data_IF_071695643334
#
_entry.id   IF_071695643334
#
_cell.length_a   1.000
_cell.length_b   1.000
_cell.length_c   1.000
_cell.angle_alpha   90.00
_cell.angle_beta   90.00
_cell.angle_gamma   90.00
#
_symmetry.space_group_name_H-M   'P 1'
#
loop_
_entity.id
_entity.type
_entity.pdbx_description
1 polymer ?
#
# COMPACT_ATOMS: atom_id res chain seq x y z
N UNK A 1 19.21 -9.50 8.42
CA UNK A 1 18.88 -9.45 7.11
C UNK A 1 19.39 -7.97 6.13
N UNK A 2 20.14 -8.85 5.77
CA UNK A 2 20.28 -7.77 4.26
C UNK A 2 19.34 -6.73 3.67
N UNK A 3 19.54 -5.14 3.71
CA UNK A 3 18.38 -4.10 3.55
C UNK A 3 17.85 -4.28 2.16
N UNK A 4 17.23 -5.40 1.62
CA UNK A 4 16.94 -5.41 0.18
C UNK A 4 16.54 -3.95 -0.48
N UNK A 5 17.36 -3.21 -0.98
CA UNK A 5 16.83 -2.01 -2.20
C UNK A 5 16.14 -2.61 -2.87
N UNK A 6 14.10 -2.30 -2.59
CA UNK A 6 13.42 -2.44 -3.74
C UNK A 6 13.30 -1.17 -4.81
N UNK A 7 13.45 -1.33 -6.26
CA UNK A 7 13.28 -0.29 -6.94
C UNK A 7 11.63 -0.12 -7.33
N UNK A 8 11.40 0.93 -8.02
CA UNK A 8 9.76 1.07 -8.60
C UNK A 8 9.45 1.75 -9.37
N UNK A 9 8.55 2.47 -10.05
CA UNK A 9 8.10 3.13 -11.25
C UNK A 9 7.59 4.44 -10.58
N UNK A 10 7.81 5.20 -11.25
CA UNK A 10 7.16 6.41 -11.40
C UNK A 10 5.94 6.58 -12.18
N UNK A 11 4.24 6.73 -11.67
CA UNK A 11 3.48 6.82 -12.85
C UNK A 11 3.61 7.62 -13.48
N UNK A 12 4.15 8.92 -13.51
CA UNK A 12 4.03 10.24 -14.39
C UNK A 12 5.24 10.45 -15.34
N UNK A 13 6.49 9.76 -15.14
CA UNK A 13 7.59 9.77 -16.42
C UNK A 13 7.89 8.59 -16.29
N UNK A 14 7.24 7.11 -16.17
CA UNK A 14 8.20 5.98 -15.86
C UNK A 14 9.06 5.48 -15.76
N UNK A 15 9.96 6.34 -14.95
CA UNK A 15 11.40 6.29 -14.49
C UNK A 15 11.44 5.36 -13.41
N UNK A 16 12.45 4.54 -13.04
CA UNK A 16 12.92 3.29 -12.10
C UNK A 16 13.65 4.10 -11.20
N UNK A 17 13.38 4.16 -9.88
CA UNK A 17 14.12 4.87 -8.72
C UNK A 17 14.26 3.58 -7.93
N UNK A 18 14.96 4.03 -6.86
CA UNK A 18 15.23 3.33 -5.51
C UNK A 18 13.91 3.81 -4.93
N UNK A 19 13.70 2.92 -3.19
CA UNK A 19 12.80 3.47 -2.38
C UNK A 19 13.27 4.75 -1.78
N UNK A 20 14.43 4.66 -1.62
CA UNK A 20 15.29 5.77 -0.92
C UNK A 20 15.09 7.22 -1.33
N UNK A 21 15.22 7.12 -2.82
CA UNK A 21 15.30 8.25 -3.67
C UNK A 21 13.70 8.54 -4.35
N UNK A 22 12.85 7.56 -4.66
CA UNK A 22 11.66 8.07 -5.14
C UNK A 22 10.89 9.36 -4.59
N UNK A 23 10.75 9.10 -3.35
CA UNK A 23 10.23 10.14 -2.63
C UNK A 23 10.75 11.87 -3.30
N UNK A 24 12.17 11.78 -3.23
CA UNK A 24 12.74 13.31 -4.01
C UNK A 24 12.72 13.36 -5.36
N UNK A 25 12.86 11.97 -6.18
CA UNK A 25 12.13 12.22 -7.10
C UNK A 25 11.06 13.03 -7.62
N UNK A 26 9.88 12.39 -6.60
CA UNK A 26 8.33 12.53 -6.87
C UNK A 26 8.54 14.04 -6.99
N UNK A 27 9.17 14.62 -5.64
CA UNK A 27 8.91 15.94 -5.48
C UNK A 27 9.73 17.05 -6.45
N UNK A 28 10.60 16.58 -7.35
CA UNK A 28 10.99 17.23 -8.77
C UNK A 28 10.58 16.70 -9.84
N UNK A 29 10.31 15.80 -10.29
CA UNK A 29 9.53 15.05 -11.68
C UNK A 29 8.73 15.87 -12.28
N UNK A 30 9.41 16.33 -13.43
CA UNK A 30 8.88 17.48 -14.53
C UNK A 30 7.36 17.24 -14.92
N UNK A 31 7.20 15.99 -15.32
CA UNK A 31 6.14 15.23 -15.97
C UNK A 31 5.21 15.46 -14.96
N UNK A 32 5.24 15.49 -13.32
CA UNK A 32 3.92 15.67 -12.55
C UNK A 32 3.72 17.54 -12.34
N UNK A 33 5.34 18.12 -12.17
CA UNK A 33 4.92 19.20 -11.98
C UNK A 33 4.05 20.00 -13.69
N UNK A 34 4.15 19.41 -14.50
CA UNK A 34 3.49 20.06 -15.94
C UNK A 34 1.91 18.98 -15.43
N UNK A 35 2.05 17.83 -14.85
CA UNK A 35 0.53 18.05 -14.55
C UNK A 35 -0.58 18.37 -13.69
N UNK A 36 0.32 18.85 -12.79
CA UNK A 36 -0.05 19.78 -11.67
C UNK A 36 -0.46 21.06 -11.99
N UNK A 37 0.05 21.26 -13.21
CA UNK A 37 -0.34 23.17 -13.65
C UNK A 37 -1.29 23.51 -14.84
N UNK A 38 -1.75 22.09 -15.31
CA UNK A 38 -3.18 22.06 -16.10
C UNK A 38 -4.16 22.53 -15.32
N UNK A 39 -4.50 23.77 -16.24
CA UNK A 39 -5.66 24.64 -15.91
C UNK A 39 -7.15 23.47 -15.79
N UNK A 40 -7.71 23.09 -15.29
CA UNK A 40 -8.72 22.21 -15.44
C UNK A 40 -9.56 23.56 -15.98
N UNK A 41 -10.95 23.08 -17.11
CA UNK A 41 -12.03 24.04 -17.90
C UNK A 41 -13.23 24.68 -16.61
N UNK A 42 -12.93 25.98 -16.75
CA UNK A 42 -13.76 26.69 -16.37
C UNK A 42 -15.19 26.47 -16.15
N UNK A 43 -15.36 25.68 -15.23
CA UNK A 43 -17.03 25.29 -15.29
C UNK A 43 -17.90 25.11 -13.57
N UNK A 44 -17.30 24.37 -13.03
CA UNK A 44 -17.51 23.99 -11.89
C UNK A 44 -16.67 24.54 -10.61
N UNK A 45 -18.19 25.27 -9.61
CA UNK A 45 -18.27 26.00 -8.49
C UNK A 45 -16.28 26.19 -7.85
N UNK A 46 -16.07 27.57 -7.92
CA UNK A 46 -15.32 28.19 -7.16
C UNK A 46 -14.05 26.71 -6.34
N UNK A 47 -13.19 26.15 -7.31
CA UNK A 47 -12.53 25.23 -6.63
C UNK A 47 -11.23 26.05 -5.75
N UNK A 48 -11.76 26.44 -4.08
CA UNK A 48 -10.55 26.37 -3.21
C UNK A 48 -9.55 25.75 -3.46
N UNK A 49 -7.95 25.86 -3.15
CA UNK A 49 -6.94 24.91 -3.47
C UNK A 49 -7.03 23.86 -2.40
N UNK A 50 -7.33 22.73 -2.53
CA UNK A 50 -7.47 21.65 -1.73
C UNK A 50 -5.92 21.16 -1.48
N UNK A 51 -5.97 20.98 0.12
CA UNK A 51 -4.38 20.59 0.39
C UNK A 51 -4.77 18.66 0.60
N UNK A 52 -3.76 18.47 -0.31
CA UNK A 52 -3.24 17.11 -0.64
C UNK A 52 -2.20 16.29 -0.13
N UNK A 53 -2.44 15.64 0.43
CA UNK A 53 -1.33 14.39 1.49
C UNK A 53 -0.87 13.80 0.43
N UNK A 54 1.02 13.64 0.37
CA UNK A 54 1.60 12.74 0.04
C UNK A 54 1.93 11.77 1.18
N UNK A 55 1.61 10.46 0.62
CA UNK A 55 1.75 9.57 1.95
C UNK A 55 2.68 8.19 1.44
N UNK A 56 4.16 7.74 1.97
CA UNK A 56 4.48 6.85 1.83
C UNK A 56 3.89 5.44 2.13
N UNK A 57 3.73 4.70 1.59
CA UNK A 57 3.02 3.31 2.57
C UNK A 57 4.05 1.62 2.53
N UNK A 58 4.29 1.10 3.05
CA UNK A 58 5.06 0.13 3.05
C UNK A 58 4.45 -1.00 3.69
N UNK A 59 4.94 -2.36 3.96
CA UNK A 59 4.46 -3.36 4.44
C UNK A 59 5.47 -3.17 5.82
N UNK A 60 5.10 -3.43 7.43
CA UNK A 60 5.97 -2.78 8.36
C UNK A 60 7.14 -4.09 8.40
N UNK A 61 6.45 -5.28 8.25
CA UNK A 61 7.82 -6.31 8.44
C UNK A 61 7.99 -6.92 7.09
N UNK A 62 7.43 -6.41 5.93
CA UNK A 62 7.84 -6.71 4.53
C UNK A 62 8.32 -5.25 3.54
N UNK A 63 9.14 -4.45 3.97
CA UNK A 63 9.49 -3.57 3.61
C UNK A 63 9.91 -3.66 1.93
N UNK A 64 9.72 -4.33 1.58
CA UNK A 64 10.41 -4.06 0.33
C UNK A 64 8.91 -3.89 -0.67
N UNK A 65 7.56 -4.06 -0.02
CA UNK A 65 6.86 -3.45 -0.42
C UNK A 65 6.72 -2.36 -0.21
N UNK A 66 6.18 -1.19 -1.18
CA UNK A 66 5.95 -0.02 -1.01
C UNK A 66 5.04 0.71 -2.21
N UNK A 67 4.48 1.99 -1.45
CA UNK A 67 3.89 2.87 -2.40
C UNK A 67 3.96 3.63 -2.23
N UNK A 68 4.16 4.94 -3.13
CA UNK A 68 3.84 6.24 -3.14
C UNK A 68 2.40 6.67 -3.36
N UNK A 69 1.26 7.78 -2.86
CA UNK A 69 -0.02 8.03 -2.95
C UNK A 69 -0.22 9.40 -2.81
N UNK A 70 -1.31 10.29 -3.50
CA UNK A 70 -1.87 11.42 -3.43
C UNK A 70 -2.63 11.29 -3.14
N UNK A 71 -3.43 11.50 -1.97
CA UNK A 71 -5.06 11.94 -1.13
C UNK A 71 -5.49 13.13 -1.10
N UNK A 72 -6.84 13.56 -0.96
CA UNK A 72 -7.19 15.03 -0.38
C UNK A 72 -7.09 15.11 1.02
N UNK A 73 -6.82 15.81 1.80
CA UNK A 73 -6.65 16.06 2.85
C UNK A 73 -8.19 15.89 3.69
N UNK A 74 -9.29 16.45 2.57
CA UNK A 74 -10.65 16.29 3.42
C UNK A 74 -11.30 14.77 2.72
N UNK A 75 -10.45 13.86 2.44
CA UNK A 75 -10.66 12.37 2.19
C UNK A 75 -10.56 11.70 3.70
N UNK A 76 -11.39 10.79 4.01
CA UNK A 76 -11.58 9.94 5.67
C UNK A 76 -10.25 8.96 5.50
N UNK A 77 -10.29 8.74 6.99
CA UNK A 77 -9.49 7.00 6.71
C UNK A 77 -10.20 6.12 6.63
N UNK A 78 -11.39 6.06 6.40
CA UNK A 78 -12.12 5.17 5.57
C UNK A 78 -11.72 4.98 3.96
N UNK A 79 -11.78 6.28 3.49
CA UNK A 79 -11.37 6.27 1.51
C UNK A 79 -10.00 5.61 1.62
N UNK A 80 -9.08 6.09 2.92
CA UNK A 80 -7.83 5.54 2.85
C UNK A 80 -8.12 4.45 2.81
N UNK A 81 -8.53 3.39 3.59
CA UNK A 81 -8.48 2.05 4.29
C UNK A 81 -9.13 1.17 2.92
N UNK A 82 -10.39 1.83 2.16
CA UNK A 82 -10.80 1.62 1.27
C UNK A 82 -9.58 1.05 -0.09
N UNK A 83 -9.07 1.85 -0.25
CA UNK A 83 -8.27 2.54 -1.18
C UNK A 83 -6.68 1.18 -1.29
N UNK A 84 -6.35 1.34 0.69
CA UNK A 84 -5.37 0.43 0.91
C UNK A 84 -5.82 -1.05 0.48
N UNK A 85 -6.53 -1.40 0.68
CA UNK A 85 -7.87 -2.59 0.83
C UNK A 85 -7.73 -3.06 -1.08
N UNK A 86 -8.43 -2.45 -1.80
CA UNK A 86 -8.55 -2.49 -2.89
C UNK A 86 -6.65 -2.93 -3.66
N UNK A 87 -5.92 -2.04 -3.24
CA UNK A 87 -4.93 -2.13 -4.12
C UNK A 87 -3.92 -3.57 -3.56
N UNK A 88 -4.19 -3.52 -2.34
CA UNK A 88 -3.10 -4.25 -1.90
C UNK A 88 -3.65 -5.29 -0.66
N UNK A 89 -4.93 -5.44 -0.20
CA UNK A 89 -5.05 -5.78 1.15
C UNK A 89 -6.35 -7.20 1.19
N UNK A 90 -7.41 -6.56 0.11
CA UNK A 90 -8.59 -7.38 0.35
C UNK A 90 -8.68 -8.91 -0.19
N UNK A 91 -9.47 -9.28 0.78
CA UNK A 91 -9.59 -11.05 0.35
C UNK A 91 -10.94 -11.48 1.04
N UNK A 92 -11.75 -11.44 2.01
CA UNK A 92 -12.80 -11.70 2.19
C UNK A 92 -13.65 -10.43 3.64
N UNK A 93 -13.48 -9.38 3.32
CA UNK A 93 -14.55 -8.30 3.87
C UNK A 93 -13.92 -8.38 5.51
N UNK A 94 -12.02 -8.67 6.05
CA UNK A 94 -12.25 -8.32 7.32
C UNK A 94 -11.95 -7.30 7.47
N UNK A 95 -11.92 -7.20 9.01
CA UNK A 95 -11.65 -5.59 9.91
C UNK A 95 -10.40 -5.16 9.94
N UNK A 96 -10.31 -3.56 10.05
CA UNK A 96 -8.79 -3.16 10.28
C UNK A 96 -9.07 -2.10 10.98
N UNK A 97 -7.75 -1.66 11.17
CA UNK A 97 -7.79 0.11 12.31
C UNK A 97 -6.33 0.61 11.69
N UNK A 98 -6.75 1.54 12.25
CA UNK A 98 -5.43 2.52 12.03
C UNK A 98 -5.05 3.06 13.53
N UNK A 99 -3.79 3.07 13.73
CA UNK A 99 -3.23 3.47 15.07
C UNK A 99 -2.39 4.87 15.02
N UNK A 100 -2.88 6.01 15.54
CA UNK A 100 -2.71 7.38 15.22
C UNK A 100 -2.28 8.23 16.05
N UNK A 101 -1.23 8.60 16.68
CA UNK A 101 -1.09 9.30 17.96
C UNK A 101 -1.46 8.66 19.12
N UNK A 102 -1.44 7.42 19.49
CA UNK A 102 -1.88 6.53 20.87
C UNK A 102 -3.61 6.36 20.29
N UNK A 103 -4.24 6.91 19.13
CA UNK A 103 -5.52 6.67 19.37
C UNK A 103 -6.25 5.39 18.52
N UNK A 104 -6.39 4.38 18.57
CA UNK A 104 -6.85 3.70 17.49
C UNK A 104 -8.46 3.91 16.48
N UNK A 105 -8.33 3.74 15.50
CA UNK A 105 -9.38 4.22 14.55
C UNK A 105 -10.22 2.80 13.96
N UNK A 106 -11.28 2.29 13.72
CA UNK A 106 -11.86 0.88 13.26
C UNK A 106 -12.76 1.07 11.94
N UNK A 107 -12.84 -0.17 11.42
CA UNK A 107 -13.52 0.03 10.27
C UNK A 107 -14.81 -0.22 10.17
N UNK A 108 -15.11 -0.97 11.95
CA UNK A 108 -16.28 -1.28 12.12
C UNK A 108 -16.70 -1.07 14.22
N UNK A 109 -17.24 -0.47 14.28
CA UNK A 109 -17.47 -0.59 16.06
C UNK A 109 -17.45 -1.26 16.53
N UNK A 110 -17.01 -2.28 16.97
CA UNK A 110 -17.02 -3.44 18.34
C UNK A 110 -17.56 -3.01 19.47
N UNK A 111 -16.89 -1.94 20.27
CA UNK A 111 -17.27 -1.57 21.84
C UNK A 111 -17.71 0.03 21.71
N UNK A 112 -18.32 0.22 22.23
CA UNK A 112 -19.00 1.58 22.94
C UNK A 112 -17.35 2.86 23.09
N UNK A 113 -17.67 3.56 22.74
CA UNK A 113 -16.25 4.54 22.65
C UNK A 113 -15.34 4.02 21.56
N UNK A 114 -15.46 3.25 20.77
CA UNK A 114 -14.59 2.84 19.35
C UNK A 114 -14.62 4.31 18.88
N UNK A 115 -13.70 4.43 18.27
CA UNK A 115 -13.26 6.03 16.73
C UNK A 115 -13.91 5.10 15.51
N UNK A 116 -14.40 6.02 14.63
CA UNK A 116 -14.74 5.45 13.69
C UNK A 116 -13.27 5.96 12.60
N UNK A 117 -13.18 5.50 11.59
CA UNK A 117 -12.32 5.98 10.07
C UNK A 117 -13.57 6.77 9.86
N UNK A 118 -14.34 7.13 9.85
CA UNK A 118 -15.42 8.34 8.92
C UNK A 118 -14.86 9.82 9.68
N UNK A 119 -13.70 10.30 9.53
CA UNK A 119 -12.79 11.39 9.94
C UNK A 119 -11.76 11.76 9.20
N UNK A 120 -11.99 12.95 8.84
CA UNK A 120 -11.16 13.55 7.27
C UNK A 120 -9.47 13.45 8.14
N UNK A 121 -8.68 13.25 6.79
CA UNK A 121 -7.46 12.72 7.50
C UNK A 121 -6.63 13.98 8.15
N UNK A 122 -7.44 15.37 7.51
CA UNK A 122 -6.34 17.02 7.95
C UNK A 122 -6.40 16.60 9.37
N UNK A 123 -7.63 16.49 10.20
CA UNK A 123 -8.13 16.16 10.90
C UNK A 123 -7.04 15.23 12.25
N UNK A 124 -6.25 14.16 11.64
CA UNK A 124 -5.42 13.00 12.32
C UNK A 124 -4.21 13.07 12.14
N UNK A 125 -3.74 13.37 10.79
CA UNK A 125 -2.46 13.58 9.96
C UNK A 125 -1.58 15.20 9.61
N UNK A 126 -0.89 15.08 10.16
CA UNK A 126 0.22 16.19 9.36
C UNK A 126 1.64 15.46 8.84
N UNK A 127 2.38 16.66 8.20
CA UNK A 127 3.92 15.89 7.14
C UNK A 127 4.58 15.96 8.45
N UNK A 128 5.66 14.48 8.53
CA UNK A 128 6.31 14.38 9.32
C UNK A 128 5.92 13.21 10.20
N UNK A 129 4.32 13.21 10.03
CA UNK A 129 3.80 12.06 11.02
C UNK A 129 3.88 10.32 10.75
N UNK A 130 4.18 9.21 11.65
CA UNK A 130 4.03 8.25 10.98
C UNK A 130 3.02 7.24 11.95
N UNK A 131 2.50 6.25 11.59
CA UNK A 131 1.50 5.49 11.73
C UNK A 131 1.07 4.31 11.01
N UNK A 132 0.13 3.56 11.67
CA UNK A 132 0.34 2.20 11.43
C UNK A 132 -1.45 2.33 10.62
N UNK A 133 -1.64 0.88 9.91
CA UNK A 133 -2.63 0.38 9.79
C UNK A 133 -2.55 -0.87 9.89
N UNK A 134 -3.51 -1.93 10.29
CA UNK A 134 -3.64 -2.98 10.43
C UNK A 134 -4.99 -3.71 9.31
N UNK A 135 -4.69 -4.54 8.49
CA UNK A 135 -5.64 -5.24 7.93
C UNK A 135 -6.01 -6.91 8.57
N UNK A 136 -6.94 -7.57 8.89
CA UNK A 136 -7.63 -8.92 9.03
C UNK A 136 -6.91 -9.10 10.80
N UNK A 137 -7.14 -8.79 11.92
CA UNK A 137 -6.80 -9.46 13.04
C UNK A 137 -6.60 -10.61 13.37
N UNK A 138 -6.27 -11.37 12.68
CA UNK A 138 -6.70 -12.79 12.43
C UNK A 138 -5.43 -13.51 11.94
N UNK A 139 -5.21 -12.82 10.44
CA UNK A 139 -4.03 -13.19 9.79
C UNK A 139 -3.06 -11.65 9.65
N UNK A 140 -2.63 -10.88 10.32
CA UNK A 140 -2.39 -9.60 10.22
C UNK A 140 -1.78 -9.42 8.93
N UNK A 141 -1.87 -8.08 8.12
CA UNK A 141 -1.01 -7.62 7.53
C UNK A 141 -0.85 -5.72 8.12
N UNK A 142 0.52 -5.72 8.70
CA UNK A 142 0.39 -4.50 8.75
C UNK A 142 1.58 -3.39 8.23
N UNK A 143 0.74 -2.09 7.99
CA UNK A 143 1.37 -1.26 6.70
C UNK A 143 2.11 -0.05 7.82
N UNK A 144 3.19 0.32 7.37
CA UNK A 144 3.82 1.49 8.33
C UNK A 144 3.57 2.74 7.11
N UNK A 145 2.74 3.94 7.37
CA UNK A 145 2.64 5.04 6.64
C UNK A 145 3.24 6.37 6.89
N UNK A 146 3.98 7.14 6.21
CA UNK A 146 4.36 8.31 6.25
C UNK A 146 3.90 9.47 6.13
N UNK A 147 3.24 10.26 6.30
CA UNK A 147 2.90 11.53 5.60
C UNK A 147 4.56 12.43 5.09
N UNK A 148 4.93 12.46 3.98
CA UNK A 148 5.51 13.25 3.27
C UNK A 148 5.79 14.41 3.52
N UNK A 149 4.63 15.09 2.75
CA UNK A 149 4.43 16.03 2.64
C UNK A 149 2.97 16.47 2.31
N UNK A 150 2.36 18.14 2.06
CA UNK A 150 1.12 18.62 2.22
C UNK A 150 1.38 19.18 1.23
N UNK A 151 0.76 19.51 -0.11
CA UNK A 151 0.71 20.61 -0.92
C UNK A 151 -0.68 21.45 -1.49
N UNK A 152 -1.17 22.55 -1.66
CA UNK A 152 -1.75 22.93 -2.46
C UNK A 152 -2.25 22.27 -3.92
N UNK A 153 -3.76 21.86 -4.40
CA UNK A 153 -3.92 21.65 -5.20
C UNK A 153 -4.84 21.29 -5.72
N UNK A 154 -5.07 20.67 -6.96
CA UNK A 154 -6.51 20.29 -7.50
C UNK A 154 -6.42 18.85 -7.50
N UNK A 155 -7.01 18.03 -5.97
CA UNK A 155 -7.19 16.35 -5.76
C UNK A 155 -8.17 15.95 -7.31
N UNK A 156 -7.67 14.78 -7.59
CA UNK A 156 -8.52 14.21 -8.07
C UNK A 156 -9.52 12.96 -7.61
N UNK A 157 -10.46 14.12 -7.10
CA UNK A 157 -11.62 13.55 -6.28
C UNK A 157 -11.30 13.27 -4.91
N UNK A 158 -12.02 12.14 -4.09
CA UNK A 158 -11.50 11.40 -3.09
C UNK A 158 -10.78 10.44 -2.49
N UNK A 159 -10.80 9.61 -3.92
CA UNK A 159 -9.83 8.26 -4.39
C UNK A 159 -8.23 9.12 -3.70
N UNK A 160 -7.51 7.78 -3.42
CA UNK A 160 -6.43 8.19 -3.76
C UNK A 160 -5.59 7.65 -4.97
N UNK A 161 -4.41 8.72 -5.38
CA UNK A 161 -3.84 8.06 -6.78
C UNK A 161 -2.60 7.76 -6.22
N UNK A 162 -1.79 6.06 -7.00
CA UNK A 162 -0.87 6.34 -7.49
C UNK A 162 0.59 6.65 -7.70
N UNK A 163 1.01 7.51 -6.88
CA UNK A 163 2.35 8.35 -7.78
C UNK A 163 3.74 7.33 -8.17
N UNK A 164 4.42 5.97 -7.15
CA UNK A 164 4.58 5.23 -7.87
C UNK A 164 4.71 4.10 -6.46
N UNK A 165 5.19 2.95 -7.10
CA UNK A 165 5.17 1.21 -6.90
C UNK A 165 6.48 1.05 -7.08
N UNK A 166 6.81 -0.08 -5.95
CA UNK A 166 7.85 -1.15 -5.90
C UNK A 166 7.36 -2.20 -7.47
N UNK A 167 8.69 -2.24 -7.89
CA UNK A 167 8.50 -3.19 -8.94
C UNK A 167 8.31 -4.59 -8.09
N UNK A 168 7.77 -6.05 -8.39
CA UNK A 168 7.61 -7.25 -8.06
C UNK A 168 9.05 -7.08 -7.09
N UNK A 169 9.20 -7.83 -5.55
CA UNK A 169 10.54 -8.00 -5.12
C UNK A 169 11.14 -9.57 -6.31
N UNK A 170 12.49 -9.19 -5.89
CA UNK A 170 13.17 -10.76 -7.26
C UNK A 170 13.24 -11.80 -5.57
N UNK A 171 11.86 -12.34 -5.67
CA UNK A 171 11.80 -13.41 -4.54
C UNK A 171 12.17 -14.69 -5.16
N UNK A 172 13.35 -15.82 -4.71
CA UNK A 172 14.01 -16.99 -5.05
C UNK A 172 13.17 -17.97 -4.71
N UNK A 173 13.11 -19.10 -5.36
CA UNK A 173 12.22 -20.39 -5.08
C UNK A 173 13.44 -20.94 -3.61
N UNK A 174 13.33 -21.55 -3.04
CA UNK A 174 13.55 -21.87 -1.48
C UNK A 174 14.69 -23.20 -1.90
N UNK A 175 14.06 -24.06 -3.18
CA UNK A 175 14.74 -25.36 -3.43
C UNK A 175 15.44 -25.30 -4.26
N UNK A 176 15.60 -24.37 -5.48
CA UNK A 176 16.09 -24.50 -6.87
C UNK A 176 16.87 -22.74 -6.97
N UNK A 177 16.54 -22.14 -6.21
CA UNK A 177 16.95 -20.62 -6.75
C UNK A 177 16.41 -20.07 -7.96
N UNK A 178 15.63 -20.62 -8.83
CA UNK A 178 14.81 -20.16 -9.96
C UNK A 178 13.52 -19.07 -9.00
N UNK A 179 13.19 -17.97 -10.16
CA UNK A 179 12.46 -17.30 -9.51
C UNK A 179 11.16 -17.99 -9.18
N UNK A 180 10.84 -17.18 -7.77
CA UNK A 180 9.04 -18.27 -7.15
C UNK A 180 8.27 -17.31 -7.78
N UNK A 181 7.24 -18.21 -8.16
CA UNK A 181 5.72 -18.19 -8.49
C UNK A 181 4.75 -18.18 -7.70
N UNK A 182 5.00 -18.98 -6.45
CA UNK A 182 4.09 -19.04 -5.06
C UNK A 182 4.88 -19.36 -3.86
N UNK A 183 4.08 -19.14 -2.51
CA UNK A 183 3.96 -18.52 -1.59
C UNK A 183 3.27 -20.24 -0.54
N UNK A 184 4.14 -20.94 0.08
CA UNK A 184 3.04 -22.42 0.82
C UNK A 184 2.58 -21.10 2.03
N UNK A 185 1.16 -21.23 2.40
CA UNK A 185 0.60 -20.39 3.37
C UNK A 185 0.78 -20.95 4.97
N UNK A 186 1.28 -22.85 4.59
CA UNK A 186 1.77 -22.74 6.20
C UNK A 186 3.50 -22.97 6.75
N UNK A 187 4.40 -22.68 5.52
CA UNK A 187 5.63 -22.68 5.58
C UNK A 187 5.71 -21.13 5.22
N UNK A 188 5.04 -20.35 4.97
CA UNK A 188 5.23 -18.82 5.19
C UNK A 188 6.04 -18.03 6.06
N UNK A 189 6.34 -18.33 7.15
CA UNK A 189 6.44 -18.12 8.32
C UNK A 189 8.17 -18.53 8.68
N UNK A 190 8.41 -19.58 7.81
CA UNK A 190 9.69 -19.89 8.18
C UNK A 190 10.79 -19.50 6.97
N UNK A 191 10.17 -18.65 6.22
CA UNK A 191 11.21 -17.99 4.66
C UNK A 191 11.67 -19.24 3.37
N UNK A 192 10.37 -20.17 3.99
CA UNK A 192 11.38 -21.56 3.04
C UNK A 192 9.57 -21.76 1.96
N UNK A 193 9.06 -21.13 2.60
CA UNK A 193 7.44 -21.03 1.67
C UNK A 193 7.22 -20.73 -0.06
N UNK A 194 8.38 -19.98 0.13
CA UNK A 194 8.73 -19.71 -1.49
C UNK A 194 9.07 -20.84 -2.68
N UNK A 195 7.85 -21.40 -3.99
CA UNK A 195 8.36 -22.28 -4.95
C UNK A 195 8.29 -21.14 -6.27
N UNK A 196 8.90 -21.72 -7.01
CA UNK A 196 8.37 -22.16 -8.57
C UNK A 196 8.05 -23.09 -9.12
N UNK A 197 7.32 -22.80 -10.00
CA UNK A 197 6.29 -23.74 -10.90
C UNK A 197 6.39 -25.80 -10.59
N UNK A 198 7.79 -25.40 -11.04
CA UNK A 198 8.71 -26.89 -10.99
C UNK A 198 8.45 -27.61 -9.56
N UNK A 199 8.83 -27.06 -8.47
CA UNK A 199 9.00 -27.31 -7.24
C UNK A 199 7.56 -27.39 -6.21
N UNK A 200 6.84 -26.60 -6.87
CA UNK A 200 4.96 -26.62 -6.59
C UNK A 200 4.77 -28.07 -6.68
N UNK A 201 4.70 -28.94 -7.66
CA UNK A 201 4.08 -29.88 -7.87
C UNK A 201 5.03 -31.17 -7.08
N UNK A 202 6.03 -30.67 -6.42
CA UNK A 202 6.57 -31.92 -5.04
C UNK A 202 6.84 -31.49 -3.88
N UNK A 203 6.19 -30.12 -3.94
CA UNK A 203 5.94 -29.41 -2.48
C UNK A 203 4.85 -29.99 -1.64
N UNK A 204 5.72 -30.65 -0.26
CA UNK A 204 4.98 -31.65 0.89
C UNK A 204 3.39 -31.13 1.20
N UNK A 205 3.25 -29.86 1.41
CA UNK A 205 2.26 -29.12 1.50
C UNK A 205 1.34 -29.27 0.72
N UNK A 206 1.09 -30.02 -0.49
CA UNK A 206 0.42 -29.96 -1.90
C UNK A 206 -0.34 -28.54 -2.51
N UNK A 207 -0.27 -28.52 -3.72
CA UNK A 207 -0.61 -27.65 -4.06
C UNK A 207 -1.57 -26.94 -3.43
N UNK A 208 -2.55 -27.13 -2.78
CA UNK A 208 -3.74 -26.25 -2.24
C UNK A 208 -3.22 -25.51 -1.52
N UNK A 209 -2.38 -25.64 -0.64
CA UNK A 209 -1.31 -25.20 0.14
C UNK A 209 -0.87 -23.15 -0.54
N UNK A 210 -1.00 -23.34 -1.76
CA UNK A 210 0.24 -22.53 -2.64
C UNK A 210 -0.89 -21.19 -3.07
N UNK A 211 -0.28 -20.65 -2.89
CA UNK A 211 -1.10 -19.20 -3.49
C UNK A 211 0.37 -18.21 -3.99
N UNK A 212 -0.47 -17.45 -5.03
CA UNK A 212 0.25 -16.75 -6.19
C UNK A 212 1.14 -15.82 -5.28
N UNK A 213 2.73 -15.55 -5.96
CA UNK A 213 3.27 -14.59 -5.30
C UNK A 213 3.02 -13.37 -5.77
N UNK A 214 2.18 -12.67 -5.01
CA UNK A 214 1.86 -10.77 -5.98
C UNK A 214 2.95 -10.17 -5.03
N UNK A 215 2.30 -8.97 -5.48
CA UNK A 215 3.41 -7.74 -5.36
C UNK A 215 2.51 -6.85 -4.15
N UNK A 216 2.53 -7.79 -3.11
CA UNK A 216 2.19 -7.18 -1.72
C UNK A 216 2.25 -7.53 -0.45
N UNK A 217 2.13 -6.93 0.46
CA UNK A 217 2.93 -7.23 1.71
C UNK A 217 1.87 -8.67 2.41
N UNK A 218 0.89 -8.64 1.63
CA UNK A 218 -0.31 -9.80 2.12
C UNK A 218 -0.28 -11.22 1.42
N UNK A 219 0.80 -10.89 0.17
CA UNK A 219 1.09 -12.51 -0.47
C UNK A 219 1.00 -13.80 0.34
N UNK A 220 0.72 -14.71 0.24
CA UNK A 220 0.60 -16.24 1.09
C UNK A 220 -0.40 -16.04 2.25
N UNK A 221 -0.99 -14.96 2.46
CA UNK A 221 -2.03 -14.75 3.75
C UNK A 221 -3.37 -15.15 2.97
N UNK A 222 -4.34 -16.09 3.89
CA UNK A 222 -5.62 -15.87 3.65
C UNK A 222 -6.70 -16.05 2.45
N UNK A 223 -6.01 -16.77 1.81
CA UNK A 223 -6.42 -17.29 0.41
C UNK A 223 -5.99 -15.97 -0.76
N UNK A 224 -4.69 -15.09 -0.63
CA UNK A 224 -5.29 -13.63 -1.28
C UNK A 224 -4.60 -13.83 -2.30
N UNK A 225 -5.06 -13.28 -3.37
CA UNK A 225 -4.33 -14.03 -5.16
C UNK A 225 -3.72 -12.79 -5.59
N UNK A 226 -3.99 -11.40 -4.71
CA UNK A 226 -3.73 -10.22 -5.71
C UNK A 226 -4.78 -8.71 -5.46
N UNK A 227 -4.38 -7.47 -6.55
CA UNK A 227 -5.72 -6.42 -6.90
C UNK A 227 -7.08 -7.61 -7.25
N UNK A 228 -8.24 -6.98 -6.64
CA UNK A 228 -9.46 -8.08 -6.91
C UNK A 228 -10.50 -6.84 -7.47
N UNK A 229 -9.81 -5.34 -8.16
CA UNK A 229 -10.11 -4.85 -8.44
C UNK A 229 -9.84 -4.07 -10.06
N UNK A 230 -9.99 -4.71 -11.31
CA UNK A 230 -9.73 -3.85 -12.41
C UNK A 230 -10.42 -2.64 -12.87
#
# INVERSE_FOLDING_TARGET
MTRTSSKGRCSYCGGSYSKSVVSRHLQACPARKAENEVPMKKGSDKEQAKTIFHLQVEGLYRPMYWLHIEIAAKATLEDLDRFLRAVWLECCGHLSSFEIAGNTFFSEKMEPGDRSMRIALEKVMAPGMKFEHIYDFGTSTELLIKVISAREGQAQGKSAVIMARNDPPDIRCYVCGKPATAICCQCSDEDTGYVCDDCAKKHECGEDMLLPLVNSPRTGMCGYTGECYD
#
